data_IF_290190547032
#
_entry.id   IF_290190547032
#
_cell.length_a   1.000
_cell.length_b   1.000
_cell.length_c   1.000
_cell.angle_alpha   90.00
_cell.angle_beta   90.00
_cell.angle_gamma   90.00
#
_symmetry.space_group_name_H-M   'P 1'
#
loop_
_entity.id
_entity.type
_entity.pdbx_description
1 polymer ?
#
# COMPACT_ATOMS: atom_id res chain seq x y z
N UNK A 1 18.43 -0.43 3.41
CA UNK A 1 18.90 0.64 2.89
C UNK A 1 17.46 1.72 3.36
N UNK A 2 17.86 2.98 4.33
CA UNK A 2 16.83 3.67 4.10
C UNK A 2 16.76 4.27 3.16
N UNK A 3 15.53 4.79 2.66
CA UNK A 3 15.76 5.81 1.70
C UNK A 3 16.02 7.33 1.95
N UNK A 4 16.48 7.77 1.62
CA UNK A 4 16.28 9.78 2.26
C UNK A 4 15.62 10.43 0.97
N UNK A 5 15.47 12.10 1.20
CA UNK A 5 14.43 12.26 0.73
C UNK A 5 15.59 12.83 -1.09
N UNK A 6 14.58 12.89 -2.04
CA UNK A 6 15.09 13.27 -3.21
C UNK A 6 16.06 11.80 -3.78
N UNK A 7 16.07 10.73 -3.27
CA UNK A 7 15.93 9.34 -4.26
C UNK A 7 14.93 9.16 -4.87
N UNK A 8 15.28 9.23 -6.02
CA UNK A 8 14.03 8.14 -6.87
C UNK A 8 13.05 6.69 -5.82
N UNK A 9 12.00 6.90 -5.74
CA UNK A 9 11.13 5.95 -5.26
C UNK A 9 11.67 4.15 -6.38
N UNK A 10 11.92 3.07 -5.46
CA UNK A 10 12.00 1.90 -5.54
C UNK A 10 11.33 1.82 -6.21
N UNK A 11 10.87 1.42 -7.88
CA UNK A 11 9.37 0.60 -8.78
C UNK A 11 9.66 -0.56 -8.68
N UNK A 12 8.39 -0.89 -8.52
CA UNK A 12 7.45 -2.06 -8.05
C UNK A 12 6.49 -2.46 -9.00
N UNK A 13 5.93 -3.86 -9.28
CA UNK A 13 4.92 -4.02 -9.65
C UNK A 13 4.33 -5.64 -8.74
N UNK A 14 2.64 -4.95 -8.81
CA UNK A 14 2.31 -5.89 -7.78
C UNK A 14 1.18 -6.31 -8.18
N UNK A 15 -0.11 -6.69 -7.25
CA UNK A 15 -1.62 -6.70 -7.27
C UNK A 15 -2.18 -5.51 -6.42
N UNK A 16 -3.52 -6.04 -6.89
CA UNK A 16 -4.01 -5.02 -5.96
C UNK A 16 -5.15 -6.46 -5.42
N UNK A 17 -6.11 -5.78 -4.95
CA UNK A 17 -7.19 -6.41 -4.04
C UNK A 17 -7.59 -7.36 -5.04
N UNK A 18 -8.17 -6.97 -6.23
CA UNK A 18 -8.80 -7.41 -7.70
C UNK A 18 -8.27 -7.73 -8.52
N UNK A 19 -6.73 -8.40 -8.09
CA UNK A 19 -5.86 -9.09 -8.73
C UNK A 19 -5.86 -8.22 -10.12
N UNK A 20 -5.66 -7.20 -10.29
CA UNK A 20 -4.97 -5.98 -11.74
C UNK A 20 -3.34 -5.74 -11.11
N UNK A 21 -3.08 -5.63 -12.23
CA UNK A 21 -1.45 -5.22 -11.90
C UNK A 21 -1.39 -3.66 -11.70
N UNK A 22 -0.52 -3.42 -10.63
CA UNK A 22 -0.20 -2.35 -10.24
C UNK A 22 1.07 -2.24 -10.99
N UNK A 23 1.84 -0.74 -11.42
CA UNK A 23 3.03 -0.62 -11.38
C UNK A 23 3.03 0.77 -10.70
N UNK A 24 4.25 1.47 -9.92
CA UNK A 24 4.13 2.47 -9.35
C UNK A 24 5.02 3.76 -10.24
N UNK A 25 5.78 2.75 -11.43
CA UNK A 25 6.13 3.56 -12.54
C UNK A 25 5.37 4.29 -13.53
N UNK A 26 3.81 3.90 -13.53
CA UNK A 26 3.12 4.19 -14.67
C UNK A 26 1.88 5.31 -13.89
N UNK A 27 2.23 5.97 -12.59
CA UNK A 27 2.20 7.10 -12.32
C UNK A 27 2.92 8.34 -12.24
N UNK A 28 4.22 8.21 -13.13
CA UNK A 28 4.88 9.24 -13.29
C UNK A 28 4.67 10.41 -14.43
N UNK A 29 4.49 11.30 -14.02
CA UNK A 29 4.26 12.78 -14.27
C UNK A 29 2.73 12.24 -15.31
N UNK A 30 1.99 11.80 -14.37
CA UNK A 30 0.35 11.67 -13.81
C UNK A 30 -0.10 12.47 -12.59
N UNK A 31 0.33 11.29 -11.59
CA UNK A 31 -0.10 11.97 -10.46
C UNK A 31 0.89 11.95 -9.16
N UNK A 32 1.18 12.48 -8.14
CA UNK A 32 2.08 12.33 -6.88
C UNK A 32 1.31 10.63 -5.94
N UNK A 33 1.66 10.34 -5.73
CA UNK A 33 1.68 9.07 -5.30
C UNK A 33 2.00 9.03 -3.90
N UNK A 34 0.62 8.43 -2.39
CA UNK A 34 1.04 8.49 -1.58
C UNK A 34 1.30 6.60 -1.28
N UNK A 35 2.75 6.17 -0.30
CA UNK A 35 2.25 4.94 -0.55
C UNK A 35 2.46 4.67 1.18
N UNK A 36 1.11 4.14 1.34
CA UNK A 36 1.02 3.82 2.63
C UNK A 36 1.31 2.37 2.99
N UNK A 37 2.41 1.84 3.71
CA UNK A 37 2.51 0.28 4.52
C UNK A 37 2.07 0.89 5.43
N UNK A 38 1.29 -0.58 5.77
CA UNK A 38 0.65 -0.83 6.92
C UNK A 38 0.88 -2.77 7.84
N UNK A 39 0.94 -3.07 8.96
CA UNK A 39 1.22 -4.07 9.22
C UNK A 39 0.70 -5.84 8.64
N UNK A 40 -0.41 -5.42 9.36
CA UNK A 40 -1.36 -6.30 9.08
C UNK A 40 -3.02 -5.68 9.00
N UNK A 41 -3.98 -6.45 7.41
CA UNK A 41 -5.20 -6.24 7.78
C UNK A 41 -5.45 -6.96 8.37
N UNK A 42 -6.84 -6.73 9.35
CA UNK A 42 -7.86 -6.91 10.25
C UNK A 42 -7.02 -7.03 11.46
N UNK A 43 -6.39 -5.64 12.26
CA UNK A 43 -5.62 -5.50 13.22
C UNK A 43 -5.96 -4.45 13.88
N UNK A 44 -6.54 -3.81 14.95
CA UNK A 44 -7.51 -3.08 14.87
C UNK A 44 -6.40 -1.28 14.74
N UNK A 45 -5.24 -0.94 14.99
CA UNK A 45 -4.65 -0.01 14.89
C UNK A 45 -4.41 0.67 12.95
N UNK A 46 -4.25 -0.64 12.52
CA UNK A 46 -4.66 -0.45 10.69
C UNK A 46 -6.16 -0.27 10.74
N UNK A 47 -6.70 -0.86 10.94
CA UNK A 47 -7.94 -0.71 10.82
C UNK A 47 -8.73 0.78 10.73
N UNK A 48 -7.76 0.82 12.43
CA UNK A 48 -8.45 2.69 12.52
C UNK A 48 -7.71 3.65 11.79
N UNK A 49 -6.09 3.63 11.11
CA UNK A 49 -5.38 4.32 10.34
C UNK A 49 -6.29 4.38 8.88
N UNK A 50 -6.66 3.18 8.39
CA UNK A 50 -7.23 3.38 6.80
C UNK A 50 -8.57 3.47 6.97
N UNK A 51 -9.23 3.47 7.77
CA UNK A 51 -10.74 3.86 8.31
C UNK A 51 -10.55 5.56 8.04
N UNK A 52 -9.86 6.21 9.03
CA UNK A 52 -9.70 7.59 8.76
C UNK A 52 -9.24 8.38 7.83
N UNK A 53 -7.92 7.19 6.77
CA UNK A 53 -7.60 7.66 5.36
C UNK A 53 -9.31 7.59 4.53
N UNK A 54 -10.25 6.28 4.60
CA UNK A 54 -11.18 6.30 3.76
C UNK A 54 -11.97 7.77 4.03
N UNK A 55 -12.40 8.07 5.08
CA UNK A 55 -13.20 8.90 5.71
C UNK A 55 -12.90 10.70 5.19
N UNK A 56 -11.14 10.56 5.19
CA UNK A 56 -10.92 11.66 4.18
C UNK A 56 -10.63 11.46 3.23
N UNK A 57 -10.67 10.40 2.06
CA UNK A 57 -10.38 10.40 0.90
C UNK A 57 -10.09 11.59 -0.39
N UNK A 58 -11.04 12.50 -0.32
CA UNK A 58 -10.40 13.15 -0.77
C UNK A 58 -9.14 14.13 -0.80
N UNK A 59 -8.53 14.17 0.28
CA UNK A 59 -7.40 14.61 0.54
C UNK A 59 -6.11 13.81 0.25
N UNK A 60 -6.37 12.59 0.12
CA UNK A 60 -5.21 11.62 -0.65
C UNK A 60 -5.13 10.72 -2.07
N UNK A 61 -6.40 11.39 -2.04
CA UNK A 61 -7.07 10.66 -4.07
C UNK A 61 -7.88 11.56 -4.31
N UNK A 62 -7.30 11.91 -5.47
CA UNK A 62 -8.02 13.06 -6.47
C UNK A 62 -7.32 13.03 -7.38
N UNK A 63 -7.66 14.61 -8.29
CA UNK A 63 -6.93 15.05 -9.80
C UNK A 63 -5.33 14.41 -9.54
N UNK A 64 -4.67 15.01 -8.73
CA UNK A 64 -3.24 15.21 -8.37
C UNK A 64 -2.29 13.99 -7.46
N UNK A 65 -3.03 13.31 -7.14
CA UNK A 65 -2.88 12.32 -5.98
C UNK A 65 -3.74 11.02 -6.12
N UNK A 66 -2.67 9.61 -6.11
CA UNK A 66 -2.77 8.62 -5.98
C UNK A 66 -2.48 7.68 -4.60
N UNK A 67 -3.19 7.55 -3.75
CA UNK A 67 -3.29 6.72 -2.46
C UNK A 67 -3.03 5.17 -2.73
N UNK A 68 -1.83 4.68 -2.66
CA UNK A 68 -1.94 3.30 -2.69
C UNK A 68 -1.51 2.30 -0.85
N UNK A 69 -2.72 1.62 -0.21
CA UNK A 69 -2.17 0.97 0.54
C UNK A 69 -1.57 -0.31 0.45
N UNK A 70 -0.38 -0.52 1.78
CA UNK A 70 0.45 -1.67 0.73
C UNK A 70 0.62 -2.86 2.56
N UNK A 71 -0.04 -3.74 1.97
CA UNK A 71 0.72 -4.70 2.62
C UNK A 71 1.12 -6.24 3.05
N UNK A 72 2.27 -7.00 3.61
CA UNK A 72 2.24 -8.02 3.03
C UNK A 72 0.96 -9.32 3.19
N UNK A 73 -0.25 -9.21 3.76
CA UNK A 73 -0.76 -9.69 3.56
C UNK A 73 -1.34 -10.13 2.30
N UNK A 74 -1.68 -11.84 1.83
CA UNK A 74 -2.01 -11.98 0.02
C UNK A 74 -3.43 -11.36 -0.27
N UNK A 75 -3.26 -11.34 -1.31
CA UNK A 75 -4.34 -10.47 -2.44
C UNK A 75 -6.00 -10.92 -1.84
N UNK A 76 -5.85 -12.21 -1.53
CA UNK A 76 -7.35 -12.28 -1.44
C UNK A 76 -7.79 -11.79 0.35
N UNK A 77 -7.25 -12.49 1.52
CA UNK A 77 -7.24 -11.40 2.81
C UNK A 77 -7.38 -9.61 2.38
N UNK A 78 -6.47 -9.29 1.69
CA UNK A 78 -6.55 -7.84 1.50
C UNK A 78 -7.90 -7.42 0.47
N UNK A 79 -8.30 -7.90 -0.36
CA UNK A 79 -9.78 -8.39 -0.98
C UNK A 79 -11.11 -8.28 0.30
N UNK A 80 -10.81 -9.15 0.91
CA UNK A 80 -11.57 -9.30 2.04
C UNK A 80 -11.78 -7.86 3.11
N UNK A 81 -11.02 -7.87 3.20
CA UNK A 81 -10.61 -6.41 4.29
C UNK A 81 -10.80 -4.92 3.73
N UNK A 82 -10.34 -4.73 2.52
CA UNK A 82 -11.22 -3.76 1.63
C UNK A 82 -12.59 -4.00 1.65
N UNK A 83 -12.98 -5.05 1.15
CA UNK A 83 -14.78 -4.99 0.99
C UNK A 83 -15.36 -5.20 2.42
N UNK A 84 -14.94 -5.59 3.62
CA UNK A 84 -15.46 -5.50 5.22
C UNK A 84 -15.53 -3.78 5.26
N UNK A 85 -14.21 -2.81 4.77
CA UNK A 85 -14.67 -1.00 5.63
C UNK A 85 -14.75 -0.87 4.32
N UNK A 86 -15.29 -0.81 3.61
CA UNK A 86 -15.56 -0.38 2.67
C UNK A 86 -14.73 0.63 1.81
N UNK A 87 -13.13 0.29 1.41
CA UNK A 87 -12.36 1.34 0.89
C UNK A 87 -12.16 1.18 -0.46
N UNK A 88 -12.31 2.08 -1.14
CA UNK A 88 -12.05 2.61 -2.46
C UNK A 88 -11.23 3.32 -3.16
N UNK A 89 -9.77 3.05 -2.19
CA UNK A 89 -8.55 3.16 -2.88
C UNK A 89 -7.83 1.74 -2.65
N UNK A 90 -7.01 2.06 -3.91
CA UNK A 90 -6.02 0.26 -4.21
C UNK A 90 -5.19 0.08 -2.52
N UNK A 91 -5.35 -1.18 -2.34
CA UNK A 91 -5.04 -2.44 -1.05
C UNK A 91 -4.24 -3.01 -2.01
N UNK A 92 -2.72 -3.17 -2.16
CA UNK A 92 -2.37 -3.68 -2.79
C UNK A 92 -1.02 -4.94 -1.96
N UNK A 93 -0.99 -6.36 -2.24
CA UNK A 93 0.09 -7.46 -1.61
C UNK A 93 1.58 -7.06 -2.23
N UNK A 94 2.11 -7.43 -1.11
CA UNK A 94 3.40 -7.52 -1.01
C UNK A 94 3.41 -9.01 -0.50
N UNK A 95 2.99 -9.73 -0.88
CA UNK A 95 2.55 -11.03 -0.09
C UNK A 95 4.04 -12.20 -0.52
N UNK A 96 4.00 -12.26 -2.00
CA UNK A 96 5.44 -12.68 -2.69
C UNK A 96 6.57 -12.04 -3.61
N UNK A 97 7.53 -11.89 -3.71
CA UNK A 97 8.26 -12.83 -2.45
C UNK A 97 8.34 -11.64 -1.12
N UNK A 98 8.34 -12.47 -0.04
CA UNK A 98 7.69 -11.68 1.04
C UNK A 98 8.07 -10.66 1.33
N UNK A 99 7.42 -9.28 1.41
CA UNK A 99 7.33 -8.44 1.91
C UNK A 99 9.08 -7.48 0.92
N UNK A 100 8.87 -8.05 -0.23
CA UNK A 100 10.47 -7.52 -1.23
C UNK A 100 9.94 -5.84 -1.48
N UNK A 101 8.48 -5.31 -1.39
CA UNK A 101 8.71 -3.92 -1.85
C UNK A 101 8.67 -3.46 -0.22
N UNK A 102 8.29 -3.90 0.57
CA UNK A 102 8.58 -3.15 1.79
C UNK A 102 10.11 -3.26 2.15
N UNK A 103 11.03 -4.13 2.09
CA UNK A 103 12.36 -4.00 2.22
C UNK A 103 12.83 -3.52 1.04
N UNK A 104 12.55 -3.19 0.15
CA UNK A 104 13.24 -2.48 -1.21
C UNK A 104 13.12 -0.56 -0.15
N UNK A 105 11.88 -0.46 -0.05
CA UNK A 105 11.35 1.09 1.10
C UNK A 105 12.10 0.82 2.46
N UNK A 106 13.19 -0.52 2.83
CA UNK A 106 13.36 -0.26 3.66
C UNK A 106 12.51 -0.15 5.29
N UNK A 107 11.48 -0.49 5.47
CA UNK A 107 10.05 -0.31 6.15
C UNK A 107 9.77 -1.63 6.60
N UNK A 108 10.60 -2.58 6.38
CA UNK A 108 9.88 -3.86 6.55
C UNK A 108 10.57 -4.25 7.71
N UNK A 109 9.93 -4.80 8.99
CA UNK A 109 10.05 -5.81 10.21
C UNK A 109 10.71 -6.56 10.21
N UNK A 110 11.70 -7.04 9.56
CA UNK A 110 11.76 -9.00 9.57
C UNK A 110 11.88 -9.62 10.93
N UNK A 111 11.55 -9.17 12.41
CA UNK A 111 11.52 -10.02 13.59
C UNK A 111 9.85 -10.14 13.51
N UNK A 112 8.74 -9.70 12.72
CA UNK A 112 7.27 -9.96 12.85
C UNK A 112 6.87 -9.69 11.17
N UNK A 113 7.70 -9.86 10.23
CA UNK A 113 7.54 -10.63 8.88
C UNK A 113 6.49 -9.37 8.30
N UNK A 114 6.31 -8.47 8.71
CA UNK A 114 5.65 -7.03 7.98
C UNK A 114 5.97 -5.80 7.34
N UNK A 115 5.16 -4.92 6.74
CA UNK A 115 5.66 -3.77 6.42
C UNK A 115 5.59 -3.03 8.00
#
# INVERSE_FOLDING_TARGET
MSLTLGNPAPDFSTLDQHGVETQLSAFRGEKNVVLLFYPFAFSGICTGELCAIRDDLSAFQNEDVQLLAISSDPMFAQRAFAEQEGYKFPVLTDFWPHGAIAKSYGVFDEARGCA
#
